data_IF_498227657685
#
_entry.id   IF_498227657685
#
_cell.length_a   1.000
_cell.length_b   1.000
_cell.length_c   1.000
_cell.angle_alpha   90.00
_cell.angle_beta   90.00
_cell.angle_gamma   90.00
#
_symmetry.space_group_name_H-M   'P 1'
#
loop_
_entity.id
_entity.type
_entity.pdbx_description
1 polymer ?
#
# COMPACT_ATOMS: atom_id res chain seq x y z
N UNK A 1 1.77 27.51 -3.90
CA UNK A 1 0.60 26.91 -3.53
C UNK A 1 1.20 26.32 -2.44
N UNK A 2 0.01 25.75 -1.20
CA UNK A 2 0.35 25.04 0.00
C UNK A 2 1.14 23.59 -0.49
N UNK A 3 2.28 23.42 0.17
CA UNK A 3 3.34 21.70 0.07
C UNK A 3 3.45 21.57 1.66
N UNK A 4 3.91 19.96 1.70
CA UNK A 4 4.89 19.77 2.61
C UNK A 4 6.37 19.63 2.40
N UNK A 5 7.14 20.54 3.26
CA UNK A 5 8.79 19.94 2.74
C UNK A 5 9.39 19.18 3.99
N UNK A 6 10.01 18.25 3.13
CA UNK A 6 10.83 17.74 4.01
C UNK A 6 12.29 17.62 3.77
N UNK A 7 13.26 18.07 4.80
CA UNK A 7 14.72 18.59 4.38
C UNK A 7 15.31 17.60 5.26
N UNK A 8 14.99 17.43 6.08
CA UNK A 8 16.23 16.21 7.16
C UNK A 8 14.85 14.75 7.49
N UNK A 9 15.95 14.19 7.63
CA UNK A 9 15.02 12.53 8.27
C UNK A 9 15.15 12.74 9.50
N UNK A 10 13.82 12.71 10.16
CA UNK A 10 13.64 12.19 11.80
C UNK A 10 11.88 11.90 11.96
N UNK A 11 11.64 12.02 13.35
CA UNK A 11 9.72 11.96 13.33
C UNK A 11 9.21 13.01 12.62
N UNK A 12 8.07 13.00 12.23
CA UNK A 12 6.45 13.44 11.80
C UNK A 12 6.82 15.06 11.90
N UNK A 13 7.30 15.50 13.25
CA UNK A 13 8.00 17.01 13.39
C UNK A 13 8.78 17.46 12.48
N UNK A 14 9.47 16.76 11.65
CA UNK A 14 10.76 17.18 10.97
C UNK A 14 9.84 17.82 9.24
N UNK A 15 8.36 17.64 9.11
CA UNK A 15 7.70 17.95 8.51
C UNK A 15 7.66 19.57 8.58
N UNK A 16 7.16 20.45 7.28
CA UNK A 16 6.98 21.48 8.02
C UNK A 16 6.12 22.19 6.34
N UNK A 17 4.82 22.37 6.51
CA UNK A 17 3.88 23.15 5.95
C UNK A 17 4.27 24.35 5.24
N UNK A 18 4.40 24.81 3.63
CA UNK A 18 5.56 25.86 3.23
C UNK A 18 4.42 26.04 1.92
N UNK A 19 4.54 27.51 1.76
CA UNK A 19 3.91 27.96 0.55
C UNK A 19 4.98 27.94 -0.53
N UNK A 20 5.23 27.03 -1.63
CA UNK A 20 6.39 27.20 -2.63
C UNK A 20 5.67 27.51 -4.45
N UNK A 21 6.17 27.56 -5.11
CA UNK A 21 5.68 28.00 -7.03
C UNK A 21 5.12 26.55 -7.40
N UNK A 22 3.91 26.69 -7.89
CA UNK A 22 3.45 25.46 -8.40
C UNK A 22 4.40 25.28 -9.62
N UNK A 23 4.58 23.86 -9.53
CA UNK A 23 5.32 23.25 -10.70
C UNK A 23 4.74 23.72 -12.02
N UNK A 24 5.65 23.58 -12.82
CA UNK A 24 5.77 23.57 -14.75
C UNK A 24 5.65 22.26 -14.61
N UNK A 25 4.80 21.22 -15.65
CA UNK A 25 5.32 19.78 -16.24
C UNK A 25 5.96 19.80 -17.38
N UNK A 26 6.93 18.97 -17.43
CA UNK A 26 8.40 19.07 -18.50
C UNK A 26 6.99 18.39 -19.65
N UNK A 27 8.08 18.10 -20.46
CA UNK A 27 7.28 17.67 -22.24
C UNK A 27 6.53 16.29 -21.86
N UNK A 28 6.48 15.51 -21.02
CA UNK A 28 6.60 13.95 -20.84
C UNK A 28 5.74 13.89 -19.91
N UNK A 29 5.30 15.41 -18.86
CA UNK A 29 4.67 15.60 -17.58
C UNK A 29 3.15 15.83 -17.52
N UNK A 30 2.02 15.72 -16.61
CA UNK A 30 1.17 15.99 -16.41
C UNK A 30 1.22 16.77 -15.23
N UNK A 31 0.64 18.03 -15.15
CA UNK A 31 0.39 18.70 -13.56
C UNK A 31 -1.20 18.17 -13.16
N UNK A 32 -0.83 18.09 -12.17
CA UNK A 32 -2.29 17.74 -11.32
C UNK A 32 -2.70 18.29 -10.21
N UNK A 33 -3.83 18.84 -10.52
CA UNK A 33 -4.01 19.76 -8.92
C UNK A 33 -4.61 18.06 -8.18
N UNK A 34 -4.12 18.21 -6.79
CA UNK A 34 -3.86 17.25 -5.97
C UNK A 34 -5.64 17.22 -5.23
N UNK A 35 -5.85 16.53 -5.13
CA UNK A 35 -7.53 16.15 -4.49
C UNK A 35 -7.67 15.30 -2.95
N UNK A 36 -6.81 14.54 -3.29
CA UNK A 36 -6.60 13.13 -1.87
C UNK A 36 -5.37 12.68 -2.77
N UNK A 37 -4.71 12.29 -1.36
CA UNK A 37 -3.67 11.42 -1.15
C UNK A 37 -3.48 10.79 -0.11
N UNK A 38 -2.83 9.94 -0.02
CA UNK A 38 -2.74 9.22 1.67
C UNK A 38 -1.12 9.66 2.50
N UNK A 39 -1.34 8.91 3.87
CA UNK A 39 -0.19 8.63 4.63
C UNK A 39 0.07 6.84 5.26
N UNK A 40 0.83 6.63 4.85
CA UNK A 40 1.01 5.16 4.84
C UNK A 40 2.17 4.56 5.61
N UNK A 41 2.64 3.61 6.09
CA UNK A 41 3.75 3.20 6.86
C UNK A 41 4.99 3.31 6.07
N UNK A 42 4.63 2.94 5.22
CA UNK A 42 5.96 3.26 4.07
C UNK A 42 6.25 5.05 3.79
N UNK A 43 5.22 5.89 3.99
CA UNK A 43 5.46 7.00 4.34
C UNK A 43 6.21 7.82 5.19
N UNK A 44 6.14 6.93 6.55
CA UNK A 44 6.23 7.45 7.83
C UNK A 44 7.92 6.47 7.92
N UNK A 45 8.22 5.79 6.75
CA UNK A 45 9.16 4.68 7.05
C UNK A 45 10.35 5.49 6.47
N UNK A 46 9.86 6.10 5.37
CA UNK A 46 10.69 7.30 4.20
C UNK A 46 11.27 8.64 5.00
N UNK A 47 10.39 9.45 5.65
CA UNK A 47 10.72 10.17 6.47
C UNK A 47 11.85 10.13 7.86
N UNK A 48 11.65 8.82 8.50
CA UNK A 48 12.51 8.64 8.68
C UNK A 48 13.81 7.73 8.63
N UNK A 49 13.94 7.41 7.53
CA UNK A 49 14.86 6.98 6.67
C UNK A 49 15.26 5.75 7.37
N UNK A 50 13.85 4.14 7.77
CA UNK A 50 14.20 3.37 8.45
C UNK A 50 13.57 2.18 7.92
N UNK A 51 14.24 1.02 7.81
CA UNK A 51 15.74 0.61 7.92
C UNK A 51 16.97 1.74 7.11
N UNK A 52 17.95 1.88 7.94
CA UNK A 52 18.91 2.71 7.35
C UNK A 52 19.52 2.73 6.24
N UNK A 53 19.15 2.08 5.60
CA UNK A 53 19.85 1.80 4.04
C UNK A 53 18.73 2.27 3.08
N UNK A 54 17.88 3.04 3.86
CA UNK A 54 16.82 3.42 2.62
C UNK A 54 17.67 4.81 2.40
N UNK A 55 18.72 5.05 3.24
CA UNK A 55 19.50 6.68 2.65
C UNK A 55 19.79 6.13 1.28
N UNK A 56 20.38 5.49 0.95
CA UNK A 56 21.14 4.92 -0.23
C UNK A 56 20.26 5.41 -1.17
N UNK A 57 19.16 4.81 -1.14
CA UNK A 57 17.50 5.50 -2.33
C UNK A 57 17.49 6.68 -2.06
N UNK A 58 16.88 6.88 -1.07
CA UNK A 58 16.40 8.45 -1.06
C UNK A 58 17.11 9.78 -0.80
N UNK A 59 18.42 9.35 -0.49
CA UNK A 59 19.21 10.67 0.47
C UNK A 59 20.68 10.08 1.12
N UNK A 60 21.79 10.32 0.64
CA UNK A 60 22.52 9.76 2.25
C UNK A 60 22.80 10.71 3.63
N UNK A 61 22.36 12.43 3.34
CA UNK A 61 22.31 13.13 4.28
C UNK A 61 21.36 13.79 4.35
N UNK A 62 20.46 13.86 3.05
CA UNK A 62 19.34 14.64 2.93
C UNK A 62 18.03 14.11 1.87
N UNK A 63 16.97 14.08 2.39
CA UNK A 63 16.25 13.80 1.07
C UNK A 63 16.42 14.54 -0.38
N UNK A 64 16.44 13.40 -1.10
CA UNK A 64 16.16 14.16 -2.70
C UNK A 64 15.07 15.22 -2.85
N UNK A 65 14.20 14.14 -2.95
CA UNK A 65 12.87 14.77 -2.94
C UNK A 65 11.88 15.44 -1.57
N UNK A 66 12.01 16.65 -1.79
CA UNK A 66 11.69 17.25 -0.78
C UNK A 66 10.10 17.54 -0.61
N UNK A 67 9.37 17.19 -1.06
CA UNK A 67 7.55 16.49 -0.67
C UNK A 67 7.45 15.26 -1.06
N UNK A 68 7.05 14.83 0.00
CA UNK A 68 6.62 13.62 0.39
C UNK A 68 5.47 13.19 -0.48
N UNK A 69 4.83 12.06 0.36
CA UNK A 69 3.98 10.81 -0.33
C UNK A 69 4.01 10.37 -1.84
N UNK A 70 3.44 9.04 -1.86
CA UNK A 70 3.87 8.30 -2.80
C UNK A 70 2.37 8.06 -3.63
N UNK A 71 0.94 8.18 -2.94
CA UNK A 71 0.02 7.87 -3.52
C UNK A 71 -0.72 9.08 -4.08
N UNK A 72 -1.77 9.09 -5.04
CA UNK A 72 -2.35 10.58 -5.79
C UNK A 72 -3.83 10.36 -6.20
N UNK A 73 -4.59 11.37 -6.08
CA UNK A 73 -5.80 11.65 -6.89
C UNK A 73 -6.29 13.02 -7.52
N UNK A 74 -6.68 13.27 -8.53
CA UNK A 74 -6.97 14.41 -8.86
C UNK A 74 -7.25 14.94 -10.41
N UNK A 75 -7.06 16.31 -10.60
CA UNK A 75 -7.19 16.48 -12.30
C UNK A 75 -6.53 17.65 -12.73
N UNK A 76 -6.14 16.38 -14.08
CA UNK A 76 -5.07 16.85 -14.95
C UNK A 76 -5.44 18.53 -15.24
N UNK A 77 -4.50 19.21 -14.94
CA UNK A 77 -4.34 20.91 -14.58
C UNK A 77 -3.74 21.85 -16.45
N UNK A 78 -2.96 20.84 -16.86
CA UNK A 78 -2.09 21.19 -17.47
C UNK A 78 -0.85 20.05 -17.92
N UNK A 79 -0.92 19.61 -19.85
CA UNK A 79 -0.50 18.47 -20.38
C UNK A 79 0.95 18.98 -21.11
N UNK A 80 1.98 18.61 -20.68
CA UNK A 80 3.87 18.65 -21.51
C UNK A 80 3.49 17.94 -22.83
N UNK A 81 4.13 18.42 -24.12
CA UNK A 81 3.88 18.37 -25.50
C UNK A 81 3.55 17.07 -26.35
N UNK A 82 4.24 15.54 -25.15
CA UNK A 82 4.35 14.39 -25.87
C UNK A 82 3.44 13.86 -25.40
N UNK A 83 2.54 14.34 -24.08
CA UNK A 83 1.26 13.80 -23.87
C UNK A 83 0.55 13.30 -24.69
N UNK A 84 -0.15 11.95 -24.47
CA UNK A 84 -1.05 11.52 -25.72
C UNK A 84 -2.14 10.96 -25.16
N UNK A 85 -2.09 10.12 -23.47
CA UNK A 85 -3.33 9.69 -23.22
C UNK A 85 -3.87 10.63 -22.28
N UNK A 86 -3.81 11.60 -21.88
CA UNK A 86 -4.60 12.65 -20.77
C UNK A 86 -4.52 14.06 -21.64
N UNK A 87 -5.63 14.68 -21.23
CA UNK A 87 -5.90 16.28 -21.29
C UNK A 87 -6.60 16.81 -20.21
N UNK A 88 -6.56 17.73 -20.08
CA UNK A 88 -6.83 18.69 -18.88
C UNK A 88 -8.10 18.49 -18.73
N UNK A 89 -8.92 18.42 -17.66
CA UNK A 89 -10.05 18.07 -17.04
C UNK A 89 -9.83 16.33 -16.97
N UNK A 90 -9.08 16.12 -16.90
CA UNK A 90 -9.42 14.37 -16.74
C UNK A 90 -8.77 14.09 -15.50
N UNK A 91 -9.90 13.48 -14.82
CA UNK A 91 -9.75 12.46 -13.37
C UNK A 91 -8.93 11.75 -13.68
N UNK A 92 -7.61 11.62 -12.54
CA UNK A 92 -6.57 10.42 -12.75
C UNK A 92 -6.28 10.38 -11.07
N UNK A 93 -5.89 9.08 -11.00
CA UNK A 93 -4.96 8.48 -9.73
C UNK A 93 -3.78 7.64 -10.37
N UNK A 94 -2.65 7.41 -8.90
CA UNK A 94 -1.85 6.67 -9.44
C UNK A 94 -0.65 6.67 -8.19
N UNK A 95 0.17 6.01 -7.79
CA UNK A 95 1.60 5.92 -7.16
C UNK A 95 2.73 5.38 -7.98
N UNK A 96 3.50 6.13 -7.27
CA UNK A 96 4.54 5.90 -7.74
C UNK A 96 5.41 5.52 -6.30
N UNK A 97 6.33 4.38 -6.38
CA UNK A 97 6.77 3.60 -5.16
C UNK A 97 8.51 4.83 -4.26
N UNK A 98 9.12 5.50 -5.89
CA UNK A 98 9.73 6.60 -5.48
C UNK A 98 9.75 7.93 -4.98
N UNK A 99 8.37 7.98 -4.74
CA UNK A 99 7.96 9.45 -4.19
C UNK A 99 7.22 9.89 -5.32
N UNK A 100 5.49 10.47 -5.52
CA UNK A 100 5.25 10.90 -6.02
C UNK A 100 5.09 12.93 -6.07
N UNK A 101 5.35 12.87 -4.65
CA UNK A 101 5.41 14.66 -4.22
C UNK A 101 3.65 14.66 -3.65
N UNK A 102 3.33 13.78 -3.75
CA UNK A 102 1.45 14.10 -3.63
C UNK A 102 1.15 14.55 -1.64
N UNK A 103 2.20 15.43 -1.37
CA UNK A 103 1.56 16.31 -0.01
C UNK A 103 1.52 16.93 -0.20
N UNK A 104 1.38 17.75 -1.98
CA UNK A 104 1.05 19.35 -2.12
C UNK A 104 -0.33 19.78 -2.87
N UNK A 105 -0.73 20.60 -2.98
CA UNK A 105 -1.99 21.29 -3.91
C UNK A 105 -1.50 21.11 -4.91
N UNK A 106 -0.25 20.86 -5.82
CA UNK A 106 0.04 20.27 -6.78
C UNK A 106 1.30 19.77 -6.98
N UNK A 107 1.28 18.66 -8.62
CA UNK A 107 2.32 17.55 -8.47
C UNK A 107 2.10 17.44 -9.67
N UNK A 108 3.80 17.26 -10.24
CA UNK A 108 3.88 17.01 -11.90
C UNK A 108 4.67 14.84 -11.53
N UNK A 109 3.77 14.50 -12.82
CA UNK A 109 4.37 13.08 -12.94
C UNK A 109 4.06 12.68 -14.27
N UNK A 110 4.91 11.59 -15.05
CA UNK A 110 4.75 11.06 -16.27
C UNK A 110 3.59 10.72 -16.26
N UNK A 111 3.30 10.36 -17.60
CA UNK A 111 1.84 10.35 -18.00
C UNK A 111 1.65 8.56 -17.49
N UNK A 112 2.67 7.65 -17.58
CA UNK A 112 2.83 6.23 -17.72
C UNK A 112 2.39 5.48 -15.80
N UNK A 113 2.62 6.71 -14.86
CA UNK A 113 2.32 6.38 -13.25
C UNK A 113 0.97 6.98 -13.41
N UNK A 114 0.23 7.71 -14.42
CA UNK A 114 -1.23 7.98 -13.93
C UNK A 114 -2.19 6.52 -14.44
N UNK A 115 -4.03 6.35 -14.30
CA UNK A 115 -4.95 6.00 -14.40
C UNK A 115 -5.96 6.96 -14.74
N UNK A 116 -6.68 6.92 -15.09
CA UNK A 116 -8.35 8.03 -15.44
C UNK A 116 -9.31 6.92 -14.08
N UNK A 117 -9.53 8.39 -13.45
CA UNK A 117 -10.69 7.41 -12.27
C UNK A 117 -11.54 7.30 -12.62
N UNK A 118 -12.48 5.77 -12.32
CA UNK A 118 -13.80 5.35 -13.05
C UNK A 118 -14.80 6.56 -12.53
N UNK A 119 -15.81 6.66 -12.77
CA UNK A 119 -17.19 7.40 -12.71
C UNK A 119 -17.70 7.16 -11.85
N UNK A 120 -17.87 5.77 -11.13
CA UNK A 120 -18.27 5.31 -9.80
C UNK A 120 -17.15 5.84 -8.65
N UNK A 121 -16.24 6.30 -8.84
CA UNK A 121 -15.47 6.28 -7.40
C UNK A 121 -14.72 8.24 -7.31
N UNK A 122 -14.63 8.25 -6.18
CA UNK A 122 -14.53 9.36 -5.58
C UNK A 122 -13.11 9.59 -5.76
N UNK A 123 -12.46 10.91 -5.07
CA UNK A 123 -10.64 11.07 -5.44
C UNK A 123 -10.08 10.32 -4.01
N UNK A 124 -10.77 10.60 -2.99
CA UNK A 124 -10.44 9.38 -1.78
C UNK A 124 -10.51 7.62 -2.10
N UNK A 125 -11.40 7.37 -2.66
CA UNK A 125 -11.27 6.10 -2.90
C UNK A 125 -10.01 5.38 -4.10
N UNK A 126 -10.41 6.52 -5.01
CA UNK A 126 -8.99 6.40 -5.74
C UNK A 126 -7.68 6.33 -5.52
N UNK A 127 -7.38 7.20 -4.44
CA UNK A 127 -5.81 7.21 -4.30
C UNK A 127 -5.72 6.41 -2.73
N UNK A 128 -6.80 5.62 -2.25
CA UNK A 128 -6.61 4.85 -1.16
C UNK A 128 -6.37 3.37 -1.93
N UNK A 129 -7.11 3.33 -3.20
CA UNK A 129 -6.67 2.02 -4.07
C UNK A 129 -5.48 1.54 -4.50
N UNK A 130 -4.39 2.46 -4.48
CA UNK A 130 -3.31 2.25 -5.11
C UNK A 130 -2.03 1.49 -4.23
N UNK A 131 -1.07 2.03 -3.78
CA UNK A 131 -0.23 1.33 -2.83
C UNK A 131 -0.35 -0.26 -2.21
N UNK A 132 -1.35 -0.10 -1.25
CA UNK A 132 -1.91 -1.21 -0.26
C UNK A 132 -2.47 -2.70 -1.36
N UNK A 133 -3.27 -2.03 -2.43
CA UNK A 133 -3.45 -2.78 -3.39
C UNK A 133 -2.85 -3.94 -4.14
N UNK A 134 -1.54 -2.71 -4.53
CA UNK A 134 -0.11 -3.00 -5.24
C UNK A 134 0.56 -4.21 -3.98
N UNK A 135 0.55 -3.49 -3.36
CA UNK A 135 1.46 -4.29 -2.69
C UNK A 135 0.76 -5.95 -2.52
N UNK A 136 -0.50 -6.34 -2.21
CA UNK A 136 -1.26 -7.12 -1.90
C UNK A 136 -1.45 -7.88 -3.71
N UNK A 137 -1.59 -6.96 -4.54
CA UNK A 137 -1.01 -8.13 -5.94
C UNK A 137 0.11 -8.79 -5.61
N UNK A 138 0.88 -8.24 -5.57
CA UNK A 138 2.53 -8.67 -5.19
C UNK A 138 2.32 -9.96 -4.53
N UNK A 139 1.85 -9.93 -3.61
CA UNK A 139 1.54 -11.34 -2.73
C UNK A 139 1.19 -12.64 -3.37
N UNK A 140 -0.24 -12.37 -4.38
CA UNK A 140 -0.78 -12.89 -5.09
C UNK A 140 0.03 -13.74 -6.42
N UNK A 141 1.07 -12.82 -6.99
CA UNK A 141 1.91 -12.89 -8.03
C UNK A 141 2.54 -13.86 -8.05
N UNK A 142 3.25 -14.38 -6.74
CA UNK A 142 4.24 -14.74 -6.47
C UNK A 142 4.09 -16.49 -6.22
N UNK A 143 2.21 -16.83 -5.87
CA UNK A 143 2.26 -17.65 -5.82
C UNK A 143 1.31 -18.14 -7.33
N UNK A 144 1.20 -19.88 -7.74
CA UNK A 144 0.03 -20.27 -7.92
C UNK A 144 -1.29 -20.17 -7.64
N UNK A 145 -1.76 -19.29 -7.31
CA UNK A 145 -3.18 -19.40 -7.32
C UNK A 145 -4.25 -19.76 -7.73
N UNK A 146 -4.52 -20.91 -7.19
CA UNK A 146 -5.85 -21.78 -7.47
C UNK A 146 -7.12 -21.49 -6.34
N UNK A 147 -8.36 -21.51 -7.43
CA UNK A 147 -9.78 -21.58 -6.68
C UNK A 147 -9.96 -23.00 -5.95
N UNK A 148 -10.43 -22.58 -4.60
CA UNK A 148 -10.99 -23.14 -3.19
C UNK A 148 -9.71 -23.63 -2.54
N UNK A 149 -8.45 -22.91 -2.91
CA UNK A 149 -6.99 -22.97 -1.88
C UNK A 149 -7.49 -21.95 -0.71
N UNK A 150 -6.89 -22.40 0.30
CA UNK A 150 -6.69 -22.08 1.85
C UNK A 150 -6.07 -21.17 1.58
N UNK A 151 -5.77 -19.68 2.18
CA UNK A 151 -5.22 -18.46 2.34
C UNK A 151 -5.29 -18.11 3.95
N UNK A 152 -4.09 -17.61 4.74
CA UNK A 152 -4.70 -16.80 5.66
C UNK A 152 -3.47 -15.49 5.69
N UNK A 153 -4.78 -14.65 6.25
CA UNK A 153 -4.06 -13.33 5.57
C UNK A 153 -3.91 -12.56 7.58
N UNK A 154 -2.75 -12.25 7.64
CA UNK A 154 -2.07 -11.98 8.88
C UNK A 154 -2.50 -10.40 9.23
N UNK A 155 -3.26 -9.87 9.89
CA UNK A 155 -3.03 -8.14 9.24
C UNK A 155 -3.98 -7.87 8.09
N UNK A 156 -5.49 -8.91 8.33
CA UNK A 156 -6.63 -8.52 7.27
C UNK A 156 -7.40 -6.93 7.23
N UNK A 157 -6.99 -6.07 8.38
CA UNK A 157 -7.94 -4.75 8.10
C UNK A 157 -6.77 -3.94 8.09
N UNK A 158 -5.29 -3.82 7.68
CA UNK A 158 -4.63 -2.85 7.24
C UNK A 158 -4.61 -2.87 5.78
N UNK A 159 -4.31 -1.17 5.44
CA UNK A 159 -4.38 -1.44 3.85
C UNK A 159 -3.95 -2.35 2.69
N UNK A 160 -2.53 -3.13 3.27
CA UNK A 160 -2.34 -4.17 2.03
C UNK A 160 -3.38 -5.40 2.46
N UNK A 161 -3.68 -5.68 3.73
CA UNK A 161 -4.82 -6.83 4.18
C UNK A 161 -5.94 -6.62 3.64
N UNK A 162 -6.88 -5.72 3.63
CA UNK A 162 -8.04 -5.59 3.58
C UNK A 162 -8.13 -5.86 1.96
N UNK A 163 -7.24 -4.88 1.20
CA UNK A 163 -6.64 -5.31 -0.41
C UNK A 163 -6.91 -6.72 -0.79
N UNK A 164 -5.85 -7.60 0.09
CA UNK A 164 -5.21 -8.97 -0.12
C UNK A 164 -6.35 -9.63 -0.08
N UNK A 165 -7.49 -9.40 0.97
CA UNK A 165 -8.68 -10.45 1.27
C UNK A 165 -9.50 -10.13 0.10
N UNK A 166 -9.77 -8.85 -0.19
CA UNK A 166 -10.97 -8.65 -1.43
C UNK A 166 -10.41 -9.17 -2.83
N UNK A 167 -9.25 -9.36 -3.20
CA UNK A 167 -8.78 -9.77 -4.15
C UNK A 167 -8.42 -11.59 -4.45
N UNK A 168 -8.18 -11.98 -3.00
CA UNK A 168 -8.48 -12.92 -2.65
C UNK A 168 -9.71 -13.96 -3.08
N UNK A 169 -10.89 -12.73 -2.55
CA UNK A 169 -11.96 -13.32 -2.95
C UNK A 169 -12.40 -13.54 -4.30
N UNK A 170 -12.51 -12.58 -5.09
CA UNK A 170 -11.78 -12.54 -6.50
C UNK A 170 -11.58 -13.45 -7.49
N UNK A 171 -10.50 -14.71 -6.81
CA UNK A 171 -10.22 -15.40 -7.37
C UNK A 171 -10.40 -16.31 -6.87
N UNK A 172 -11.80 -16.60 -5.58
CA UNK A 172 -12.78 -17.88 -5.45
C UNK A 172 -11.52 -18.62 -4.46
N UNK A 173 -10.68 -18.05 -3.91
CA UNK A 173 -9.84 -18.97 -2.41
C UNK A 173 -10.74 -18.99 -1.18
N UNK A 174 -10.58 -19.46 -0.24
CA UNK A 174 -10.82 -19.46 0.79
C UNK A 174 -9.74 -18.73 1.78
N UNK A 175 -10.44 -17.38 2.35
CA UNK A 175 -9.89 -17.24 3.06
C UNK A 175 -9.89 -16.67 4.78
N UNK A 176 -8.91 -17.04 5.03
CA UNK A 176 -8.73 -16.92 6.94
C UNK A 176 -8.35 -15.93 6.90
N UNK A 177 -9.06 -14.37 7.64
CA UNK A 177 -8.49 -13.47 8.17
C UNK A 177 -8.40 -12.94 9.75
N UNK A 178 -7.00 -12.80 9.57
CA UNK A 178 -7.01 -12.09 11.00
C UNK A 178 -6.62 -11.02 11.12
N UNK A 179 -7.48 -10.54 12.65
CA UNK A 179 -7.49 -9.59 12.95
C UNK A 179 -8.33 -9.13 14.15
N UNK A 180 -8.47 -7.95 14.83
CA UNK A 180 -9.04 -7.86 16.15
C UNK A 180 -10.60 -8.06 16.41
N UNK A 181 -11.38 -8.40 17.39
CA UNK A 181 -12.53 -8.22 17.91
C UNK A 181 -13.36 -7.19 17.03
N UNK A 182 -13.05 -6.05 17.17
CA UNK A 182 -13.75 -5.02 16.53
C UNK A 182 -13.76 -5.24 15.31
N UNK A 183 -13.17 -5.58 14.15
CA UNK A 183 -12.85 -5.33 12.60
C UNK A 183 -13.30 -6.95 11.96
N UNK A 184 -13.80 -7.51 13.03
CA UNK A 184 -13.99 -9.29 12.58
C UNK A 184 -15.62 -9.11 12.21
N UNK A 185 -16.64 -8.38 11.72
CA UNK A 185 -17.67 -7.78 10.92
C UNK A 185 -17.23 -6.83 9.15
N UNK A 186 -16.34 -6.28 9.34
CA UNK A 186 -15.36 -5.68 8.73
C UNK A 186 -14.82 -6.67 7.88
N UNK A 187 -13.89 -7.80 8.08
CA UNK A 187 -13.21 -8.52 7.26
C UNK A 187 -14.07 -9.61 6.97
N UNK A 188 -15.08 -10.20 7.04
CA UNK A 188 -16.50 -10.90 6.73
C UNK A 188 -16.99 -9.94 5.45
N UNK A 189 -17.12 -8.44 5.45
CA UNK A 189 -17.83 -8.03 4.98
C UNK A 189 -17.35 -7.84 3.27
N UNK A 190 -15.38 -7.70 3.32
CA UNK A 190 -14.59 -7.43 2.69
C UNK A 190 -14.23 -9.18 1.69
N UNK A 191 -14.74 -10.27 2.51
CA UNK A 191 -15.07 -11.61 1.93
C UNK A 191 -14.10 -12.59 2.39
N UNK A 192 -13.92 -12.62 3.92
CA UNK A 192 -12.86 -13.24 4.36
C UNK A 192 -14.45 -14.90 4.57
N UNK A 193 -13.73 -16.14 5.00
CA UNK A 193 -14.87 -17.06 4.49
C UNK A 193 -14.41 -17.59 6.28
N UNK A 194 -13.66 -17.08 7.16
CA UNK A 194 -13.13 -17.50 8.25
C UNK A 194 -12.37 -16.42 9.20
N UNK A 195 -12.33 -15.95 10.38
CA UNK A 195 -12.08 -14.65 11.01
C UNK A 195 -11.37 -15.98 12.60
N UNK A 196 -10.13 -15.45 12.50
CA UNK A 196 -9.41 -15.24 13.69
C UNK A 196 -9.22 -14.00 14.62
N UNK A 197 -9.71 -13.82 15.71
CA UNK A 197 -9.36 -12.82 16.53
C UNK A 197 -8.25 -13.04 17.25
N UNK A 198 -6.86 -12.51 16.84
CA UNK A 198 -5.94 -12.36 17.63
C UNK A 198 -5.58 -11.82 18.83
N UNK A 199 -6.61 -11.09 19.33
CA UNK A 199 -6.93 -10.95 20.59
C UNK A 199 -7.31 -11.96 21.95
N UNK A 200 -8.04 -12.96 21.33
CA UNK A 200 -8.37 -13.93 22.30
C UNK A 200 -7.86 -15.11 21.98
N UNK A 201 -7.41 -15.64 20.66
CA UNK A 201 -6.20 -16.63 20.58
C UNK A 201 -5.16 -16.35 19.46
N UNK A 202 -4.13 -17.47 19.76
CA UNK A 202 -2.92 -17.12 18.99
C UNK A 202 -3.21 -18.20 17.75
N UNK A 203 -3.56 -17.39 16.47
CA UNK A 203 -3.71 -17.60 15.28
C UNK A 203 -2.58 -18.85 14.69
N UNK A 204 -1.15 -18.89 15.61
CA UNK A 204 0.20 -19.55 15.05
C UNK A 204 -0.51 -21.13 15.44
N UNK A 205 -1.06 -21.66 16.40
CA UNK A 205 -1.77 -22.40 16.88
C UNK A 205 -2.66 -23.22 16.53
N UNK A 206 -3.47 -22.52 15.15
CA UNK A 206 -5.08 -23.37 14.66
C UNK A 206 -4.54 -24.40 13.99
N UNK A 207 -4.80 -25.11 13.40
CA UNK A 207 -5.00 -26.74 13.04
C UNK A 207 -5.10 -26.76 12.00
N UNK A 208 -5.58 -25.80 11.42
CA UNK A 208 -6.21 -25.60 9.91
C UNK A 208 -4.50 -25.92 8.97
N UNK A 209 -4.85 -26.59 8.02
CA UNK A 209 -3.51 -25.80 7.09
C UNK A 209 -3.65 -25.10 5.70
N UNK A 210 -2.82 -24.47 5.98
CA UNK A 210 -2.83 -23.30 4.05
C UNK A 210 -2.04 -23.54 3.10
N UNK A 211 -2.30 -23.10 1.75
CA UNK A 211 -1.34 -23.50 0.73
C UNK A 211 -0.41 -22.20 1.04
N UNK A 212 -1.03 -20.85 1.37
CA UNK A 212 -0.40 -19.86 1.48
C UNK A 212 -1.18 -18.93 2.61
N UNK A 213 0.50 -18.70 3.32
CA UNK A 213 0.15 -17.42 4.45
C UNK A 213 1.22 -16.07 4.12
N UNK A 214 0.03 -15.42 4.20
CA UNK A 214 0.21 -13.84 3.58
C UNK A 214 0.38 -12.92 5.28
N UNK A 215 1.34 -12.46 5.49
CA UNK A 215 1.77 -11.25 6.70
C UNK A 215 1.46 -9.74 6.13
N UNK A 216 0.69 -9.06 6.24
CA UNK A 216 0.56 -8.04 5.85
C UNK A 216 0.87 -6.82 6.62
N UNK A 217 1.26 -7.13 8.00
CA UNK A 217 1.49 -6.27 9.11
C UNK A 217 3.08 -6.51 10.05
N UNK A 218 3.81 -7.92 9.54
CA UNK A 218 4.83 -7.98 10.05
C UNK A 218 5.46 -8.52 11.48
N UNK A 219 4.71 -8.98 11.51
CA UNK A 219 3.82 -9.23 13.26
C UNK A 219 4.22 -11.06 13.61
N UNK A 220 4.56 -11.40 12.33
CA UNK A 220 4.56 -12.99 12.18
C UNK A 220 5.90 -13.07 11.63
N UNK A 221 6.36 -14.75 11.46
CA UNK A 221 7.47 -14.78 10.88
C UNK A 221 7.13 -16.18 10.20
N UNK A 222 8.34 -16.87 8.88
CA UNK A 222 7.91 -18.03 8.55
C UNK A 222 7.93 -18.88 9.76
N UNK A 223 9.03 -19.53 10.82
CA UNK A 223 9.27 -19.90 11.68
C UNK A 223 7.94 -20.24 12.56
N UNK A 224 6.99 -18.73 13.07
CA UNK A 224 6.15 -19.36 13.67
C UNK A 224 4.57 -19.70 12.77
N UNK A 225 5.03 -19.22 11.59
CA UNK A 225 3.81 -19.75 10.69
C UNK A 225 3.88 -21.72 9.83
N UNK A 226 5.98 -21.86 9.95
CA UNK A 226 5.73 -22.82 9.26
C UNK A 226 4.61 -24.58 9.68
N UNK A 227 4.32 -24.67 10.81
CA UNK A 227 3.00 -25.77 11.42
C UNK A 227 1.93 -25.29 10.62
N UNK A 228 1.63 -23.82 10.40
CA UNK A 228 0.02 -23.47 9.74
C UNK A 228 0.44 -24.06 8.03
N UNK A 229 1.11 -24.09 7.49
CA UNK A 229 1.42 -24.42 5.99
C UNK A 229 1.16 -25.73 5.55
N UNK A 230 0.53 -26.20 4.55
CA UNK A 230 0.69 -27.93 3.76
C UNK A 230 2.14 -27.75 3.29
N UNK A 231 2.57 -29.13 2.91
CA UNK A 231 3.52 -29.45 2.27
C UNK A 231 3.60 -28.30 0.91
N UNK A 232 4.50 -28.10 0.02
CA UNK A 232 5.11 -27.09 -0.59
C UNK A 232 4.05 -25.31 -0.18
N UNK A 233 3.56 -25.51 0.60
CA UNK A 233 2.81 -24.13 0.88
C UNK A 233 3.96 -23.11 1.22
N UNK A 234 3.39 -21.94 1.05
CA UNK A 234 4.62 -20.29 1.10
C UNK A 234 4.19 -19.38 1.99
N UNK A 235 4.90 -19.11 2.71
CA UNK A 235 4.84 -17.88 3.64
C UNK A 235 5.28 -16.51 2.99
N UNK A 236 4.73 -15.30 2.94
CA UNK A 236 5.26 -14.46 1.96
C UNK A 236 4.77 -12.83 3.38
N UNK A 237 5.64 -12.03 3.28
CA UNK A 237 5.39 -11.02 4.10
C UNK A 237 6.21 -9.57 3.35
N UNK A 238 5.53 -8.21 3.72
CA UNK A 238 6.02 -7.13 2.60
C UNK A 238 6.56 -6.88 4.14
N UNK A 239 6.74 -7.41 5.38
CA UNK A 239 7.76 -6.37 6.54
C UNK A 239 9.11 -7.23 6.26
N UNK A 240 10.33 -6.61 6.19
CA UNK A 240 11.60 -6.78 6.42
C UNK A 240 11.67 -7.90 7.49
N UNK A 241 11.47 -8.51 8.79
CA UNK A 241 11.39 -9.41 10.09
C UNK A 241 12.06 -8.94 10.75
N UNK A 242 12.49 -9.21 11.71
CA UNK A 242 13.57 -9.23 12.98
C UNK A 242 14.77 -9.46 11.83
N UNK A 243 15.57 -8.45 12.02
CA UNK A 243 17.21 -8.66 11.20
C UNK A 243 16.96 -8.85 9.75
N UNK A 244 15.88 -8.36 9.24
CA UNK A 244 15.98 -8.71 7.72
C UNK A 244 15.60 -9.67 7.46
N UNK A 245 15.42 -10.69 8.27
CA UNK A 245 15.39 -12.43 8.19
C UNK A 245 13.93 -13.03 6.87
N UNK A 246 12.95 -11.63 6.22
CA UNK A 246 12.28 -12.11 5.19
C UNK A 246 12.54 -11.71 3.88
N UNK A 247 14.00 -11.28 4.23
CA UNK A 247 14.96 -11.23 2.95
C UNK A 247 15.97 -12.16 2.76
N UNK A 248 16.88 -12.73 3.85
CA UNK A 248 17.66 -14.23 3.73
C UNK A 248 16.81 -15.50 3.74
N UNK A 249 15.75 -15.44 4.79
CA UNK A 249 15.34 -16.70 4.35
C UNK A 249 14.51 -17.66 3.51
N UNK A 250 14.12 -16.58 2.20
CA UNK A 250 14.04 -17.12 0.99
C UNK A 250 15.59 -17.69 0.32
N UNK A 251 16.27 -17.07 0.50
CA UNK A 251 17.44 -17.48 -0.11
C UNK A 251 18.20 -19.20 0.42
N UNK A 252 17.86 -19.13 1.63
CA UNK A 252 17.78 -20.44 2.92
C UNK A 252 17.21 -21.14 2.42
N UNK A 253 15.52 -20.95 2.36
CA UNK A 253 14.70 -22.14 1.92
C UNK A 253 14.76 -23.09 0.81
N UNK A 254 15.58 -22.68 -0.27
CA UNK A 254 15.45 -23.50 -1.25
C UNK A 254 16.42 -24.60 -0.88
N UNK A 255 17.74 -24.88 0.42
CA UNK A 255 18.62 -25.28 -0.01
C UNK A 255 17.76 -26.57 1.40
N UNK A 256 17.38 -25.99 2.07
CA UNK A 256 16.73 -27.01 3.10
C UNK A 256 15.05 -27.36 3.05
N UNK A 257 14.83 -27.44 1.65
CA UNK A 257 13.45 -27.33 1.27
C UNK A 257 12.54 -28.82 1.74
N UNK A 258 13.89 -29.95 1.30
CA UNK A 258 13.19 -31.34 1.55
C UNK A 258 13.06 -31.87 3.49
N UNK A 259 13.76 -30.72 3.90
CA UNK A 259 13.41 -31.10 5.38
C UNK A 259 12.59 -30.35 5.81
N UNK A 260 11.67 -29.42 5.04
CA UNK A 260 10.83 -28.35 5.56
C UNK A 260 9.33 -29.00 4.34
N UNK A 261 9.22 -29.71 4.38
CA UNK A 261 8.40 -30.29 3.69
C UNK A 261 7.90 -29.77 2.15
N UNK A 262 9.46 -29.28 2.10
CA UNK A 262 8.75 -28.25 0.49
C UNK A 262 8.31 -27.02 0.98
N UNK A 263 8.07 -26.76 2.24
CA UNK A 263 7.56 -25.65 2.24
C UNK A 263 8.51 -24.35 1.61
N UNK A 264 8.10 -23.48 2.11
CA UNK A 264 9.26 -21.95 1.74
C UNK A 264 8.60 -20.67 1.81
N UNK A 265 9.38 -19.76 1.95
CA UNK A 265 9.28 -18.44 2.32
C UNK A 265 9.58 -17.34 1.11
N UNK A 266 9.24 -16.33 0.79
CA UNK A 266 9.34 -15.69 -0.36
C UNK A 266 8.83 -14.01 0.26
N UNK A 267 10.08 -13.32 -0.34
CA UNK A 267 9.48 -11.81 -0.10
C UNK A 267 9.43 -11.17 -1.19
N UNK A 268 7.85 -10.54 -1.12
CA UNK A 268 7.28 -9.73 -2.20
C UNK A 268 7.77 -8.47 -2.58
N UNK A 269 9.07 -8.92 -3.51
CA UNK A 269 9.96 -7.45 -4.17
C UNK A 269 8.43 -6.91 -4.86
N UNK A 270 8.34 -5.76 -4.75
CA UNK A 270 7.15 -4.63 -5.33
C UNK A 270 7.25 -4.50 -6.93
N UNK A 271 6.84 -4.89 -7.78
CA UNK A 271 6.76 -5.01 -9.48
C UNK A 271 5.76 -4.53 -10.06
N UNK A 272 5.81 -4.12 -11.52
CA UNK A 272 4.84 -3.68 -12.35
C UNK A 272 3.67 -3.00 -12.03
N UNK A 273 3.94 -1.51 -11.11
CA UNK A 273 2.30 -1.43 -10.68
C UNK A 273 1.85 -0.47 -11.79
N UNK A 274 2.02 -0.46 -12.77
CA UNK A 274 0.86 -0.03 -14.04
C UNK A 274 -0.03 -1.68 -14.04
N UNK A 275 0.26 -2.31 -14.04
CA UNK A 275 -0.77 -3.72 -14.19
C UNK A 275 -1.51 -4.28 -13.13
N UNK A 276 -0.82 -4.06 -11.91
CA UNK A 276 -1.56 -4.25 -11.00
C UNK A 276 -3.12 -3.01 -10.63
N UNK A 277 -2.14 -1.72 -11.04
CA UNK A 277 -3.28 -0.89 -10.57
C UNK A 277 -4.59 -0.60 -11.89
N UNK A 278 -4.12 -1.17 -12.76
CA UNK A 278 -5.30 -1.56 -14.23
C UNK A 278 -5.81 -2.60 -13.44
N UNK A 279 -5.99 -3.95 -13.17
CA UNK A 279 -6.53 -4.60 -12.31
C UNK A 279 -7.29 -4.24 -11.47
N UNK A 280 -7.20 -3.81 -10.33
CA UNK A 280 -7.60 -2.61 -9.54
C UNK A 280 -8.82 -1.96 -10.10
N UNK A 281 -8.24 -0.73 -10.89
CA UNK A 281 -9.44 0.23 -11.98
C UNK A 281 -10.42 -0.62 -12.12
N UNK A 282 -10.04 -1.80 -12.88
CA UNK A 282 -11.20 -2.60 -13.41
C UNK A 282 -12.10 -3.36 -12.52
N UNK A 283 -11.64 -3.61 -11.65
CA UNK A 283 -12.11 -3.84 -10.02
C UNK A 283 -13.20 -3.13 -9.40
N UNK A 284 -12.53 -1.92 -9.35
CA UNK A 284 -13.57 -0.58 -8.66
C UNK A 284 -14.57 -0.01 -9.60
N UNK A 285 -14.44 -0.32 -11.29
CA UNK A 285 -15.46 0.02 -11.95
C UNK A 285 -16.30 -0.75 -11.82
N UNK A 286 -15.80 -2.49 -11.55
CA UNK A 286 -17.27 -3.56 -11.72
C UNK A 286 -17.75 -3.77 -9.77
N UNK A 287 -17.11 -2.39 -9.18
CA UNK A 287 -17.91 -2.97 -7.68
C UNK A 287 -17.11 -4.03 -6.91
N UNK A 288 -16.29 -4.77 -7.23
CA UNK A 288 -15.42 -5.74 -6.26
C UNK A 288 -14.21 -5.82 -5.92
N UNK A 289 -13.75 -4.63 -5.80
CA UNK A 289 -12.62 -3.44 -4.93
C UNK A 289 -13.20 -2.20 -4.52
N UNK A 290 -13.50 -2.07 -3.47
CA UNK A 290 -13.09 -0.87 -2.32
C UNK A 290 -12.33 -0.58 -1.07
N UNK A 291 -11.61 0.58 -1.62
CA UNK A 291 -10.77 0.59 -0.21
C UNK A 291 -10.82 0.73 0.67
N UNK A 292 -10.25 0.31 2.15
CA UNK A 292 -11.00 0.77 3.07
C UNK A 292 -10.52 2.13 3.91
N UNK A 293 -10.81 2.90 4.17
CA UNK A 293 -10.27 4.03 4.53
C UNK A 293 -10.73 4.21 5.91
N UNK A 294 -9.67 4.52 6.67
CA UNK A 294 -10.03 4.19 8.10
C UNK A 294 -10.07 6.13 9.26
N UNK A 295 -9.20 6.80 8.80
CA UNK A 295 -9.19 8.42 8.92
C UNK A 295 -9.44 9.35 7.72
N UNK A 296 -9.39 10.55 8.34
CA UNK A 296 -9.25 11.72 7.20
C UNK A 296 -8.88 13.01 7.78
N UNK A 297 -7.58 13.48 7.25
CA UNK A 297 -7.05 14.65 7.54
C UNK A 297 -7.11 15.82 6.82
N UNK A 298 -6.67 16.84 6.87
CA UNK A 298 -6.55 18.19 5.69
C UNK A 298 -4.88 18.02 5.61
N UNK A 299 -4.43 18.84 4.38
CA UNK A 299 -3.36 18.58 4.70
C UNK A 299 -2.16 19.62 5.50
N UNK A 300 -3.30 20.34 6.19
CA UNK A 300 -2.56 21.55 7.05
C UNK A 300 -2.14 20.18 8.46
N UNK A 301 -3.41 19.54 8.28
CA UNK A 301 -3.27 18.11 9.76
C UNK A 301 -1.85 17.31 9.47
N UNK A 302 -1.59 16.75 8.33
CA UNK A 302 -0.20 15.76 7.56
C UNK A 302 0.53 15.52 8.91
N UNK A 303 1.24 16.58 10.05
CA UNK A 303 1.97 15.69 11.17
C UNK A 303 0.96 15.25 11.88
N UNK A 304 -0.05 15.30 12.17
CA UNK A 304 -1.17 14.51 13.00
C UNK A 304 -1.28 13.26 12.21
N UNK A 305 -1.82 13.41 10.81
CA UNK A 305 -1.54 12.18 10.40
C UNK A 305 -0.60 11.03 10.25
N UNK A 306 0.30 11.08 10.17
CA UNK A 306 1.87 10.96 10.15
C UNK A 306 2.01 10.19 11.87
N UNK A 307 1.76 11.15 12.83
CA UNK A 307 1.96 10.50 13.44
C UNK A 307 0.53 8.85 14.44
N UNK A 308 -0.48 9.59 13.70
CA UNK A 308 -1.50 8.78 13.48
C UNK A 308 -1.30 7.38 13.04
N UNK A 309 -0.40 7.30 11.86
CA UNK A 309 -0.34 5.91 11.19
C UNK A 309 0.68 5.21 11.90
N UNK A 310 2.14 6.40 12.55
CA UNK A 310 2.85 5.83 13.41
C UNK A 310 2.56 4.80 14.74
N UNK A 311 0.95 5.01 15.22
CA UNK A 311 0.66 4.17 16.48
C UNK A 311 0.66 2.91 15.75
N UNK A 312 0.37 2.22 14.73
CA UNK A 312 0.10 1.34 14.23
C UNK A 312 -0.99 0.65 14.42
N UNK A 313 -2.27 1.18 14.60
CA UNK A 313 -3.69 0.71 14.76
C UNK A 313 -4.59 1.35 13.72
N UNK A 314 -3.92 1.93 13.08
CA UNK A 314 -5.02 1.93 11.96
C UNK A 314 -6.16 1.06 11.41
N UNK A 315 -6.98 0.77 10.80
CA UNK A 315 -8.10 0.28 9.93
C UNK A 315 -7.86 0.52 8.25
N UNK A 316 -7.43 -0.04 7.27
CA UNK A 316 -7.07 0.44 6.05
C UNK A 316 -6.55 1.46 5.95
N UNK A 317 -6.69 2.43 5.51
CA UNK A 317 -6.04 3.74 4.63
C UNK A 317 -6.15 4.81 4.92
N UNK A 318 -5.22 6.02 5.80
CA UNK A 318 -5.19 7.46 6.17
C UNK A 318 -5.32 7.91 4.59
N UNK A 319 -6.10 8.98 4.91
CA UNK A 319 -6.64 10.00 3.51
C UNK A 319 -5.85 11.45 4.21
N UNK A 320 -5.60 12.16 3.12
CA UNK A 320 -5.38 13.50 3.02
C UNK A 320 -6.38 14.24 1.83
N UNK A 321 -7.13 14.78 2.75
CA UNK A 321 -7.65 15.97 1.62
C UNK A 321 -6.96 16.91 1.35
N UNK A 322 -6.92 17.56 -0.04
CA UNK A 322 -6.26 18.62 -0.10
C UNK A 322 -6.97 19.85 -0.21
N UNK A 323 -7.34 20.70 -0.15
CA UNK A 323 -8.12 21.84 -0.30
C UNK A 323 -7.55 23.31 -1.06
N UNK A 324 -8.35 23.51 -2.05
CA UNK A 324 -7.94 24.64 -3.00
C UNK A 324 -8.50 25.76 -2.30
N UNK A 325 -8.16 26.89 -2.55
CA UNK A 325 -8.75 28.19 -2.28
C UNK A 325 -9.58 28.53 -3.75
N UNK A 326 -11.25 28.82 -3.38
CA UNK A 326 -12.21 28.67 -4.20
C UNK A 326 -11.75 29.94 -5.09
N UNK A 327 -10.61 30.62 -5.50
CA UNK A 327 -10.47 31.95 -6.20
C UNK A 327 -9.24 31.29 -7.72
N UNK A 328 -8.83 30.20 -7.86
CA UNK A 328 -7.96 29.74 -8.49
C UNK A 328 -8.07 28.80 -9.39
#
# INVERSE_FOLDING_TARGET
>A
MKAVLWTKYGPPDVLQLKELEKPTPSDNEVLIKVHATTVNRTDCATIRAKPFFMRLVTGLLKPKKQIPGTEFSGEIKAVGKNIIFFKTGDKVFGFDDQGAGSHAQYMTITEDKALTIPDNITYEQAAASTEGAHYAYNFISKVDLKKGQNVLVNGATGAIGSAAVQLLRYYDVNVTAVCATKNIELVKALGASKVIDYTKEDFTKNEQKYNFVFDAVGKSSFLKCIKLLQPGGVYISSDLGYMAQNIFLPLMTPIIKSMLGNKKTVFPVPTHIKRSLLLIKNLMEQGKFNSVIDGRFTLDQIIEAYKYVEKGHKTGNVIITVEHDSKT
#
